data_IF_318065770233
#
_entry.id   IF_318065770233
#
_cell.length_a   1.000
_cell.length_b   1.000
_cell.length_c   1.000
_cell.angle_alpha   90.00
_cell.angle_beta   90.00
_cell.angle_gamma   90.00
#
_symmetry.space_group_name_H-M   'P 1'
#
loop_
_entity.id
_entity.type
_entity.pdbx_description
1 polymer ?
#
# COMPACT_ATOMS: atom_id res chain seq x y z
N UNK A 1 51.19 -20.04 -44.41
CA UNK A 1 50.34 -20.32 -43.73
C UNK A 1 49.68 -21.40 -43.30
N UNK A 2 50.33 -22.35 -42.35
CA UNK A 2 50.21 -23.57 -42.43
C UNK A 2 48.24 -23.46 -41.94
N UNK A 3 47.70 -24.13 -42.33
CA UNK A 3 46.38 -24.54 -42.16
C UNK A 3 46.29 -25.98 -41.50
N UNK A 4 46.21 -25.89 -39.24
CA UNK A 4 45.83 -26.77 -39.03
C UNK A 4 44.41 -27.42 -39.35
N UNK A 5 44.52 -28.34 -39.55
CA UNK A 5 43.37 -29.34 -39.45
C UNK A 5 43.08 -30.02 -38.05
N UNK A 6 41.68 -28.95 -37.24
CA UNK A 6 41.38 -29.34 -36.00
C UNK A 6 40.49 -30.34 -36.07
N UNK A 7 41.00 -31.98 -35.82
CA UNK A 7 40.33 -33.32 -35.50
C UNK A 7 39.19 -32.97 -34.22
N UNK A 8 38.19 -32.69 -35.06
CA UNK A 8 37.16 -33.04 -34.15
C UNK A 8 36.31 -34.07 -33.90
N UNK A 9 36.46 -34.78 -32.69
CA UNK A 9 36.79 -36.26 -31.97
C UNK A 9 35.23 -35.73 -31.77
N UNK A 10 34.54 -37.28 -32.33
CA UNK A 10 32.83 -37.26 -32.25
C UNK A 10 32.43 -37.69 -30.64
N UNK A 11 32.04 -37.08 -29.58
CA UNK A 11 31.65 -37.68 -28.74
C UNK A 11 30.75 -38.10 -28.00
N UNK A 12 29.46 -38.40 -28.81
CA UNK A 12 28.29 -38.84 -28.78
C UNK A 12 28.12 -40.25 -28.30
N UNK A 13 29.43 -40.67 -27.50
CA UNK A 13 29.21 -41.76 -26.73
C UNK A 13 29.93 -41.79 -25.77
N UNK A 14 30.96 -40.88 -25.08
CA UNK A 14 31.69 -40.59 -23.95
C UNK A 14 31.42 -40.99 -22.92
N UNK A 15 31.73 -41.82 -22.26
CA UNK A 15 31.37 -42.36 -20.98
C UNK A 15 31.89 -41.46 -19.73
N UNK A 16 32.74 -40.31 -20.33
CA UNK A 16 33.19 -39.31 -19.63
C UNK A 16 32.38 -37.89 -19.18
N UNK A 17 31.96 -37.99 -20.84
CA UNK A 17 30.49 -36.62 -21.39
C UNK A 17 29.31 -37.23 -20.73
N UNK A 18 28.93 -37.95 -20.99
CA UNK A 18 27.45 -38.57 -20.07
C UNK A 18 27.84 -38.26 -18.48
N UNK A 19 28.86 -38.27 -18.05
CA UNK A 19 28.76 -38.53 -16.01
C UNK A 19 29.05 -36.83 -16.21
N UNK A 20 29.48 -35.81 -17.10
CA UNK A 20 29.27 -34.36 -16.39
C UNK A 20 27.91 -34.45 -16.62
N UNK A 21 27.45 -34.46 -18.21
CA UNK A 21 25.80 -34.03 -18.30
C UNK A 21 24.85 -34.62 -17.51
N UNK A 22 25.09 -35.67 -16.72
CA UNK A 22 24.18 -36.36 -15.40
C UNK A 22 24.27 -35.72 -14.11
N UNK A 23 25.40 -35.45 -13.99
CA UNK A 23 26.43 -34.81 -12.90
C UNK A 23 25.52 -32.58 -12.87
N UNK A 24 25.73 -32.40 -14.04
CA UNK A 24 25.30 -30.85 -14.34
C UNK A 24 23.83 -30.85 -14.40
N UNK A 25 22.89 -32.03 -14.77
CA UNK A 25 21.25 -31.91 -14.36
C UNK A 25 20.72 -32.19 -13.35
N UNK A 26 21.59 -33.02 -12.57
CA UNK A 26 20.93 -33.15 -10.83
C UNK A 26 21.29 -31.99 -10.30
N UNK A 27 22.44 -31.44 -10.45
CA UNK A 27 22.40 -29.71 -10.04
C UNK A 27 21.46 -28.74 -10.19
N UNK A 28 21.04 -29.09 -11.03
CA UNK A 28 19.87 -27.92 -12.20
C UNK A 28 18.40 -27.72 -11.44
N UNK A 29 18.32 -28.94 -10.91
CA UNK A 29 17.15 -29.89 -10.63
C UNK A 29 17.10 -29.34 -8.81
N UNK A 30 18.09 -29.28 -8.21
CA UNK A 30 17.72 -28.49 -6.96
C UNK A 30 18.00 -27.35 -6.91
N UNK A 31 18.10 -26.58 -8.04
CA UNK A 31 18.12 -25.26 -7.64
C UNK A 31 16.62 -24.40 -8.06
N UNK A 32 15.81 -25.59 -9.09
CA UNK A 32 15.05 -25.13 -8.99
C UNK A 32 14.02 -25.53 -7.92
N UNK A 33 14.24 -26.24 -6.86
CA UNK A 33 13.52 -26.26 -5.72
C UNK A 33 14.14 -25.10 -4.32
N UNK A 34 14.73 -24.78 -4.01
CA UNK A 34 15.38 -23.82 -3.60
C UNK A 34 14.61 -22.20 -3.72
N UNK A 35 14.24 -22.19 -4.60
CA UNK A 35 13.54 -21.09 -5.17
C UNK A 35 12.50 -20.60 -4.63
N UNK A 36 11.18 -21.49 -4.10
CA UNK A 36 10.44 -20.89 -3.31
C UNK A 36 10.46 -21.15 -1.57
N UNK A 37 12.10 -20.84 -1.23
CA UNK A 37 11.69 -20.04 0.33
C UNK A 37 10.95 -18.60 -0.40
N UNK A 38 9.95 -18.36 -0.32
CA UNK A 38 8.51 -17.78 0.60
C UNK A 38 9.73 -17.12 1.46
N UNK A 39 10.18 -15.92 1.66
CA UNK A 39 10.56 -15.08 2.46
C UNK A 39 9.05 -14.70 3.42
N UNK A 40 8.17 -15.51 3.32
CA UNK A 40 7.29 -15.08 4.55
C UNK A 40 7.77 -14.48 6.35
N UNK A 41 8.94 -13.73 5.43
CA UNK A 41 8.80 -12.25 7.00
C UNK A 41 7.33 -12.57 6.92
N UNK A 42 7.01 -12.81 8.08
CA UNK A 42 5.52 -13.08 8.24
C UNK A 42 4.94 -11.56 8.63
N UNK A 43 4.10 -11.24 7.42
CA UNK A 43 3.53 -10.02 7.37
C UNK A 43 2.75 -10.28 8.85
N UNK A 44 3.89 -9.03 9.55
CA UNK A 44 3.33 -8.85 11.12
C UNK A 44 2.08 -7.93 10.68
N UNK A 45 1.02 -8.50 10.49
CA UNK A 45 -1.12 -8.19 10.13
C UNK A 45 -1.16 -7.19 11.57
N UNK A 46 -0.34 -6.34 11.89
CA UNK A 46 -0.85 -5.06 12.72
C UNK A 46 -2.00 -4.67 12.61
N UNK A 47 -2.96 -4.41 13.82
CA UNK A 47 -3.91 -4.41 13.40
C UNK A 47 -4.31 -3.11 12.55
N UNK A 48 -4.97 -2.96 11.70
CA UNK A 48 -5.36 -2.02 10.44
C UNK A 48 -7.02 -1.41 11.21
N UNK A 49 -6.77 -0.53 11.24
CA UNK A 49 -8.36 0.04 11.73
C UNK A 49 -8.95 0.29 10.93
N UNK A 50 -10.18 -0.78 11.62
CA UNK A 50 -11.40 -0.83 10.33
C UNK A 50 -11.84 0.60 9.96
N UNK A 51 -11.48 0.92 8.66
CA UNK A 51 -11.96 2.23 7.78
C UNK A 51 -13.24 2.31 7.36
N UNK A 52 -14.39 1.48 7.84
CA UNK A 52 -15.95 1.69 7.63
C UNK A 52 -16.61 1.49 9.00
N UNK A 53 -16.27 0.96 9.83
CA UNK A 53 -16.33 1.61 11.17
C UNK A 53 -15.44 2.91 11.76
N UNK A 54 -14.73 3.49 11.02
CA UNK A 54 -14.35 4.80 11.52
C UNK A 54 -15.10 5.73 11.02
N UNK A 55 -15.97 5.37 9.47
CA UNK A 55 -16.69 6.40 8.54
C UNK A 55 -18.14 6.69 8.90
N UNK A 56 -18.70 5.23 9.39
CA UNK A 56 -19.60 5.03 10.10
C UNK A 56 -19.76 5.88 11.54
N UNK A 57 -18.98 5.61 12.44
CA UNK A 57 -18.41 6.33 13.80
C UNK A 57 -18.64 8.12 13.20
N UNK A 58 -18.03 8.72 12.39
CA UNK A 58 -17.73 9.99 11.89
C UNK A 58 -19.52 10.50 11.44
N UNK A 59 -20.15 9.49 10.49
CA UNK A 59 -21.69 9.99 9.99
C UNK A 59 -22.22 9.86 11.26
N UNK A 60 -22.74 8.72 11.83
CA UNK A 60 -23.31 8.55 12.93
C UNK A 60 -23.33 10.04 14.28
N UNK A 61 -21.98 10.16 14.16
CA UNK A 61 -21.48 11.73 15.20
C UNK A 61 -22.27 13.18 14.39
N UNK A 62 -21.76 13.13 13.22
CA UNK A 62 -22.24 14.18 12.29
C UNK A 62 -23.94 14.51 12.72
N UNK A 63 -24.86 13.46 12.08
CA UNK A 63 -26.09 13.18 12.32
C UNK A 63 -26.53 13.80 13.47
N UNK A 64 -26.22 13.29 14.59
CA UNK A 64 -26.90 13.48 16.17
C UNK A 64 -26.03 14.97 16.68
N UNK A 65 -25.00 15.58 16.10
CA UNK A 65 -24.31 16.72 16.35
C UNK A 65 -24.76 17.81 15.87
N UNK A 66 -25.78 18.16 14.74
CA UNK A 66 -25.99 19.28 13.98
C UNK A 66 -26.91 20.45 15.02
N UNK A 67 -26.12 21.36 15.37
CA UNK A 67 -26.92 22.45 15.88
C UNK A 67 -26.91 23.50 14.93
N UNK A 68 -28.27 24.20 15.05
CA UNK A 68 -28.28 25.77 14.27
C UNK A 68 -28.94 26.63 15.03
N UNK A 69 -28.39 27.74 14.98
CA UNK A 69 -28.11 29.05 15.24
C UNK A 69 -28.26 30.03 14.37
N UNK A 70 -29.18 31.14 14.58
CA UNK A 70 -29.02 32.30 13.98
C UNK A 70 -27.92 33.51 14.39
N UNK A 71 -27.01 34.16 13.55
CA UNK A 71 -26.71 35.43 14.00
C UNK A 71 -26.95 36.10 12.79
N UNK A 72 -26.40 37.69 13.51
CA UNK A 72 -26.46 38.75 12.31
C UNK A 72 -24.82 39.15 11.99
N UNK A 73 -24.96 38.66 10.27
CA UNK A 73 -23.64 38.85 9.87
C UNK A 73 -22.61 39.62 10.17
N UNK A 74 -23.77 41.19 10.01
CA UNK A 74 -22.74 42.57 10.27
C UNK A 74 -22.23 42.67 11.56
N UNK A 75 -22.88 41.73 12.34
CA UNK A 75 -22.06 42.34 14.11
C UNK A 75 -21.28 41.13 14.57
N UNK A 76 -21.57 39.92 13.74
CA UNK A 76 -20.50 38.76 14.24
C UNK A 76 -21.29 38.35 15.94
N UNK A 77 -20.44 37.36 16.62
CA UNK A 77 -20.60 37.30 18.37
C UNK A 77 -20.33 35.93 18.29
N UNK A 78 -20.85 35.56 19.60
CA UNK A 78 -20.07 33.86 19.80
C UNK A 78 -21.48 32.88 20.32
N UNK A 79 -21.27 32.34 19.88
CA UNK A 79 -22.21 30.99 20.00
C UNK A 79 -21.77 29.81 20.94
N UNK A 80 -22.74 29.69 21.73
CA UNK A 80 -22.35 28.52 22.44
C UNK A 80 -23.09 27.64 22.67
N UNK A 81 -22.36 26.11 22.14
CA UNK A 81 -23.36 24.92 21.70
C UNK A 81 -23.83 24.50 23.18
N UNK A 82 -24.42 23.42 22.60
CA UNK A 82 -25.21 22.48 24.29
C UNK A 82 -24.07 22.03 24.99
N UNK A 83 -23.17 21.24 24.47
CA UNK A 83 -21.97 20.63 25.39
C UNK A 83 -21.02 21.83 25.68
N UNK A 84 -21.10 23.25 25.37
CA UNK A 84 -19.96 24.21 26.35
C UNK A 84 -19.13 24.84 24.91
N UNK A 85 -18.96 24.05 23.88
CA UNK A 85 -18.27 25.05 23.27
C UNK A 85 -18.43 26.14 22.44
N UNK A 86 -17.66 27.05 22.27
CA UNK A 86 -17.95 28.36 21.69
C UNK A 86 -17.67 29.12 20.70
N UNK A 87 -18.02 29.09 19.67
CA UNK A 87 -17.11 29.57 18.15
C UNK A 87 -17.86 31.11 18.16
N UNK A 88 -16.61 31.81 17.70
CA UNK A 88 -16.45 33.27 17.38
C UNK A 88 -16.62 33.41 16.05
N UNK A 89 -17.63 34.19 15.65
CA UNK A 89 -18.01 34.85 14.23
C UNK A 89 -17.65 36.18 14.65
N UNK A 90 -16.58 36.81 13.41
CA UNK A 90 -16.07 38.27 13.51
C UNK A 90 -17.24 38.93 12.78
N UNK A 91 -17.60 40.21 12.75
CA UNK A 91 -18.40 40.89 11.97
C UNK A 91 -17.98 40.90 10.13
N UNK A 92 -18.58 40.89 10.14
CA UNK A 92 -18.74 40.37 8.35
C UNK A 92 -17.82 39.34 7.56
N UNK A 93 -17.98 38.32 9.12
CA UNK A 93 -17.36 37.07 7.96
C UNK A 93 -18.05 36.04 7.49
N UNK A 94 -19.12 36.35 6.60
CA UNK A 94 -20.37 36.05 6.32
C UNK A 94 -20.33 36.83 4.58
N UNK A 95 -20.24 36.35 3.78
CA UNK A 95 -20.24 36.94 2.53
C UNK A 95 -21.56 37.34 2.50
N UNK A 96 -22.14 38.48 1.54
CA UNK A 96 -23.16 39.03 1.13
C UNK A 96 -24.06 37.92 0.19
N UNK A 97 -24.91 37.10 0.61
CA UNK A 97 -25.96 36.08 0.08
C UNK A 97 -24.63 34.74 0.16
N UNK A 98 -23.95 34.48 0.99
CA UNK A 98 -22.82 33.20 0.99
C UNK A 98 -22.04 33.07 0.11
N UNK A 99 -21.74 34.35 -0.78
CA UNK A 99 -20.30 34.65 -2.40
C UNK A 99 -19.70 34.65 -0.85
N UNK A 100 -18.46 33.58 -0.29
CA UNK A 100 -17.69 34.18 -0.08
C UNK A 100 -16.31 35.75 -0.44
#
# INVERSE_FOLDING_TARGET
MKIQKQKFTNLNNSKVVIRILKNVMGLLVLVLFASCIDNNDSEVFEPQPDGEALAARFENNRVNAVQEFTLDASIGGIITGTEGTKVTFQPNSFGLNGTP
#
